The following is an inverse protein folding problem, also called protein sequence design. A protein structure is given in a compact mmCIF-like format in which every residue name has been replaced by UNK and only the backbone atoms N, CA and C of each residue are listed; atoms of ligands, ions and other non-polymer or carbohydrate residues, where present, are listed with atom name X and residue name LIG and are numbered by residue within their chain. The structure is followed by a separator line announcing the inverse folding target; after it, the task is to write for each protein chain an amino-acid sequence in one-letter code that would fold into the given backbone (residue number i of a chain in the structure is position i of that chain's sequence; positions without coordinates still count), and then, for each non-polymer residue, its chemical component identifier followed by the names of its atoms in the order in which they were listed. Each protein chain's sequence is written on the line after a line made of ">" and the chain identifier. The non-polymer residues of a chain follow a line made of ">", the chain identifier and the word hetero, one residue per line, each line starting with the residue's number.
data_IF_209155470018
#
_entry.id   IF_209155470018
#
_cell.length_a   1.000
_cell.length_b   1.000
_cell.length_c   1.000
_cell.angle_alpha   90.00
_cell.angle_beta   90.00
_cell.angle_gamma   90.00
#
_symmetry.space_group_name_H-M   'P 1'
#
loop_
_entity.id
_entity.type
_entity.pdbx_description
1 polymer ?
#
# COMPACT_ATOMS: atom_id res chain seq x y z
N UNK A 1 -56.95 -24.40 22.02
CA UNK A 1 -56.55 -23.03 21.58
C UNK A 1 -55.71 -21.91 22.55
N UNK A 2 -56.35 -21.59 23.50
CA UNK A 2 -55.34 -20.74 24.64
C UNK A 2 -54.33 -20.78 24.72
N UNK A 3 -54.09 -22.15 24.97
CA UNK A 3 -52.66 -22.44 25.55
C UNK A 3 -51.67 -22.71 24.26
N UNK A 4 -52.30 -22.53 22.79
CA UNK A 4 -51.23 -22.87 21.84
C UNK A 4 -50.30 -21.56 21.33
N UNK A 5 -51.38 -20.30 21.47
CA UNK A 5 -51.58 -19.01 21.36
C UNK A 5 -50.55 -18.11 22.64
N UNK A 6 -50.60 -18.77 23.40
CA UNK A 6 -49.53 -18.45 24.89
C UNK A 6 -48.23 -18.66 24.25
N UNK A 7 -48.10 -20.44 23.57
CA UNK A 7 -47.11 -20.65 24.02
C UNK A 7 -46.34 -19.96 22.43
N UNK A 8 -46.97 -19.56 21.75
CA UNK A 8 -46.12 -18.97 20.17
C UNK A 8 -45.66 -17.41 20.34
N UNK A 9 -46.51 -16.69 21.48
CA UNK A 9 -46.43 -15.65 22.34
C UNK A 9 -44.95 -15.38 23.02
N UNK A 10 -45.04 -16.43 23.79
CA UNK A 10 -43.52 -16.59 24.20
C UNK A 10 -41.93 -17.08 23.22
N UNK A 11 -42.60 -17.84 22.42
CA UNK A 11 -41.36 -18.19 21.50
C UNK A 11 -41.24 -16.88 20.35
N UNK A 12 -42.01 -16.45 20.63
CA UNK A 12 -41.55 -14.33 19.90
C UNK A 12 -41.34 -13.79 20.45
N UNK A 13 -41.43 -13.71 21.66
CA UNK A 13 -41.22 -12.76 22.64
C UNK A 13 -39.17 -13.37 22.98
N UNK A 14 -38.99 -14.46 22.96
CA UNK A 14 -37.87 -15.29 23.23
C UNK A 14 -36.98 -14.78 22.14
N UNK A 15 -37.49 -15.27 21.02
CA UNK A 15 -36.77 -14.80 19.59
C UNK A 15 -35.87 -13.36 18.87
N UNK A 16 -37.40 -12.33 19.85
CA UNK A 16 -36.96 -11.17 19.70
C UNK A 16 -36.20 -10.82 20.92
N UNK A 17 -36.47 -11.34 21.89
CA UNK A 17 -35.37 -11.04 23.51
C UNK A 17 -33.82 -11.61 22.69
N UNK A 18 -33.83 -12.40 21.87
CA UNK A 18 -32.15 -13.56 21.02
C UNK A 18 -31.91 -12.37 20.51
N UNK A 19 -32.61 -11.65 19.56
CA UNK A 19 -32.03 -11.19 18.81
C UNK A 19 -31.53 -9.94 19.34
N UNK A 20 -32.52 -8.83 20.06
CA UNK A 20 -31.71 -8.07 20.87
C UNK A 20 -30.45 -8.45 21.74
N UNK A 21 -30.05 -9.56 22.12
CA UNK A 21 -29.06 -10.16 22.47
C UNK A 21 -27.76 -10.13 21.44
N UNK A 22 -28.09 -10.19 20.31
CA UNK A 22 -27.20 -9.96 19.45
C UNK A 22 -26.30 -8.94 19.58
N UNK A 23 -25.16 -9.08 21.11
CA UNK A 23 -24.17 -7.90 21.33
C UNK A 23 -23.60 -7.17 19.73
N UNK A 24 -24.05 -5.99 20.00
CA UNK A 24 -22.76 -5.10 19.01
C UNK A 24 -21.54 -5.33 19.68
N UNK A 25 -20.86 -6.33 19.04
CA UNK A 25 -19.42 -6.87 19.46
C UNK A 25 -18.96 -5.36 18.95
N UNK A 26 -17.80 -5.03 19.92
CA UNK A 26 -17.37 -3.51 19.60
C UNK A 26 -16.13 -4.16 18.86
N UNK A 27 -16.44 -3.53 17.51
CA UNK A 27 -15.40 -4.19 16.07
C UNK A 27 -13.99 -3.52 17.27
N UNK A 28 -13.26 -4.54 17.02
CA UNK A 28 -11.73 -3.92 17.97
C UNK A 28 -10.75 -3.60 17.03
N UNK A 29 -11.26 -2.48 16.17
CA UNK A 29 -9.90 -1.41 15.99
C UNK A 29 -8.51 -1.72 16.38
N UNK A 30 -7.84 -2.52 15.54
CA UNK A 30 -6.00 -2.20 15.72
C UNK A 30 -5.74 -1.01 15.47
N UNK A 31 -4.89 -0.77 15.89
CA UNK A 31 -3.59 0.49 15.13
C UNK A 31 -4.60 1.73 15.61
N UNK A 32 -3.41 2.89 15.06
CA UNK A 32 -3.85 4.01 14.72
C UNK A 32 -4.55 4.74 13.63
N UNK A 33 -4.99 5.40 13.34
CA UNK A 33 -5.32 6.16 11.93
C UNK A 33 -3.83 6.56 10.89
N UNK A 34 -3.82 5.80 10.44
CA UNK A 34 -2.91 6.43 9.40
C UNK A 34 -3.07 6.34 7.62
N UNK A 35 -2.73 6.94 7.22
CA UNK A 35 -3.20 7.00 5.59
C UNK A 35 -4.75 7.93 5.44
N UNK A 36 -5.21 7.90 4.20
CA UNK A 36 -6.20 8.71 3.56
C UNK A 36 -6.54 7.80 2.35
N UNK A 37 -5.77 8.62 1.12
CA UNK A 37 -5.93 8.12 0.25
C UNK A 37 -5.82 6.47 -0.24
N UNK A 38 -7.01 5.78 -0.68
CA UNK A 38 -7.54 4.60 -0.37
C UNK A 38 -7.08 3.76 -0.04
N UNK A 39 -6.97 3.88 1.35
CA UNK A 39 -5.86 3.30 2.41
C UNK A 39 -5.86 1.84 2.33
N UNK A 40 -7.12 1.56 2.65
CA UNK A 40 -7.51 -0.47 2.80
C UNK A 40 -7.28 -1.01 1.28
N UNK A 41 -6.98 -0.52 -0.17
CA UNK A 41 -6.60 -1.21 -1.02
C UNK A 41 -4.87 -0.93 -0.80
N UNK A 42 -4.53 -0.14 -0.29
CA UNK A 42 -2.26 0.60 -0.11
C UNK A 42 -2.43 -0.82 1.07
N UNK A 43 -3.42 -1.26 1.69
CA UNK A 43 -3.22 -1.89 3.29
C UNK A 43 -3.49 -3.43 2.65
N UNK A 44 -4.35 -3.71 1.48
CA UNK A 44 -5.09 -4.95 1.28
C UNK A 44 -5.84 -5.76 2.03
N UNK A 45 -6.72 -4.66 2.75
CA UNK A 45 -7.69 -4.89 3.83
C UNK A 45 -9.11 -4.56 3.61
N UNK A 46 -9.02 -3.85 2.24
CA UNK A 46 -10.42 -4.35 1.32
C UNK A 46 -11.48 -5.46 1.19
N UNK A 47 -12.65 -5.70 0.86
CA UNK A 47 -13.21 -6.25 0.45
C UNK A 47 -13.10 -7.20 -0.65
N UNK A 48 -12.27 -6.84 -1.49
CA UNK A 48 -11.55 -7.44 -2.50
C UNK A 48 -10.03 -8.02 -2.12
N UNK A 49 -9.80 -7.64 -1.26
CA UNK A 49 -8.20 -8.05 -0.83
C UNK A 49 -8.36 -9.59 -1.67
N UNK A 50 -9.09 -10.73 -1.52
CA UNK A 50 -8.77 -11.77 -1.02
C UNK A 50 -9.43 -12.54 -2.83
N UNK A 51 -9.09 -11.34 -3.72
CA UNK A 51 -9.23 -11.44 -5.39
C UNK A 51 -7.97 -11.12 -5.79
N UNK A 52 -6.75 -10.90 -4.82
CA UNK A 52 -5.49 -10.57 -5.45
C UNK A 52 -5.08 -12.05 -5.49
N UNK A 53 -4.42 -11.99 -6.95
CA UNK A 53 -3.75 -13.22 -7.46
C UNK A 53 -2.60 -13.54 -6.79
N UNK A 54 -2.27 -14.35 -5.46
CA UNK A 54 -1.48 -14.71 -4.77
C UNK A 54 0.08 -15.05 -5.32
N UNK A 55 -0.53 -15.50 -6.96
CA UNK A 55 0.83 -15.71 -7.65
C UNK A 55 2.00 -14.85 -8.05
N UNK A 56 2.83 -14.42 -7.56
CA UNK A 56 3.65 -12.88 -7.77
C UNK A 56 4.22 -12.97 -9.53
N UNK A 57 4.02 -12.18 -10.05
CA UNK A 57 3.88 -11.93 -11.62
C UNK A 57 5.51 -11.47 -11.70
N UNK A 58 6.46 -11.72 -12.77
CA UNK A 58 7.65 -11.13 -12.71
C UNK A 58 7.44 -10.11 -13.74
N UNK A 59 7.93 -8.90 -13.46
CA UNK A 59 7.83 -7.73 -14.19
C UNK A 59 9.06 -6.95 -13.81
N UNK A 60 8.90 -6.03 -14.26
CA UNK A 60 9.99 -4.87 -14.70
C UNK A 60 9.61 -3.50 -14.07
N UNK A 61 10.53 -2.71 -13.65
CA UNK A 61 10.04 -1.31 -13.56
C UNK A 61 10.01 -0.57 -14.93
N UNK A 62 10.32 -0.80 -15.78
CA UNK A 62 9.63 -0.43 -17.21
C UNK A 62 8.59 -0.68 -17.63
N UNK A 63 8.14 -2.03 -17.63
CA UNK A 63 6.83 -2.54 -17.82
C UNK A 63 5.72 -2.10 -16.68
N UNK A 64 5.88 -2.06 -15.45
CA UNK A 64 4.60 -1.28 -14.91
C UNK A 64 4.65 -0.03 -14.85
N UNK A 65 5.72 0.77 -15.51
CA UNK A 65 5.57 2.47 -15.26
C UNK A 65 5.04 2.66 -16.58
N UNK A 66 4.53 1.49 -17.38
CA UNK A 66 4.34 1.85 -18.98
C UNK A 66 2.42 1.41 -19.01
N UNK A 67 1.96 0.61 -17.78
CA UNK A 67 0.55 0.55 -17.58
C UNK A 67 -0.10 1.82 -17.73
N UNK A 68 -1.27 1.98 -18.15
CA UNK A 68 -2.45 2.50 -18.54
C UNK A 68 -2.61 2.95 -17.06
N UNK A 69 -2.30 4.35 -16.56
CA UNK A 69 -3.15 4.72 -15.37
C UNK A 69 -4.36 5.09 -15.15
N UNK A 70 -5.85 4.49 -14.05
CA UNK A 70 -7.09 4.80 -13.91
C UNK A 70 -7.49 6.62 -14.40
N UNK A 71 -8.50 6.44 -15.33
CA UNK A 71 -9.01 8.36 -15.20
C UNK A 71 -9.44 8.92 -13.90
N UNK A 72 -10.15 7.73 -12.76
CA UNK A 72 -10.99 7.88 -12.20
C UNK A 72 -9.90 7.17 -10.42
N UNK A 73 -9.95 7.59 -9.44
CA UNK A 73 -9.57 7.22 -8.38
C UNK A 73 -11.09 7.10 -7.88
N UNK A 74 -11.78 5.62 -7.86
CA UNK A 74 -12.71 4.98 -7.23
C UNK A 74 -12.04 3.97 -5.66
N UNK A 75 -13.06 3.29 -5.10
CA UNK A 75 -12.62 2.39 -4.11
C UNK A 75 -12.60 0.86 -4.66
N UNK A 76 -12.51 0.36 -6.38
CA UNK A 76 -12.36 -0.53 -6.97
C UNK A 76 -11.27 -0.62 -7.32
N UNK A 77 -10.46 -2.01 -7.37
CA UNK A 77 -9.24 -2.18 -7.82
C UNK A 77 -9.02 -2.34 -9.28
N UNK A 78 -8.28 -1.28 -10.23
CA UNK A 78 -7.93 -1.88 -11.53
C UNK A 78 -7.64 -3.26 -11.73
N UNK A 79 -6.82 -3.67 -12.68
CA UNK A 79 -6.45 -4.72 -13.04
C UNK A 79 -4.80 -4.68 -13.01
N UNK A 80 -4.28 -3.78 -12.55
CA UNK A 80 -2.63 -3.92 -12.21
C UNK A 80 -2.80 -4.01 -10.65
N UNK A 81 -3.87 -3.91 -9.80
CA UNK A 81 -4.18 -3.54 -8.25
C UNK A 81 -4.68 -4.94 -7.97
N UNK A 82 -4.75 -6.22 -8.91
CA UNK A 82 -5.19 -7.28 -8.51
C UNK A 82 -3.89 -8.02 -8.22
N UNK A 83 -2.74 -7.63 -8.57
CA UNK A 83 -1.71 -8.66 -8.61
C UNK A 83 -0.85 -8.11 -8.14
N UNK A 84 0.02 -9.19 -7.40
CA UNK A 84 1.74 -8.52 -6.89
C UNK A 84 2.40 -9.10 -8.10
N UNK A 85 3.32 -8.24 -7.99
CA UNK A 85 4.05 -8.12 -8.99
C UNK A 85 5.81 -8.63 -8.14
N UNK A 86 6.65 -9.24 -8.81
CA UNK A 86 7.80 -9.27 -8.55
C UNK A 86 8.99 -8.61 -9.39
N UNK A 87 9.64 -7.79 -8.67
CA UNK A 87 10.76 -6.54 -9.36
C UNK A 87 11.51 -6.88 -9.08
N UNK A 88 13.29 -7.29 -9.79
CA UNK A 88 14.83 -7.10 -9.67
C UNK A 88 14.82 -5.71 -9.80
N UNK A 89 14.91 -5.12 -8.79
CA UNK A 89 15.43 -3.64 -8.88
C UNK A 89 16.64 -2.70 -8.19
N UNK A 90 17.12 -1.87 -8.40
CA UNK A 90 18.28 -0.97 -7.42
C UNK A 90 17.81 -0.04 -5.99
N UNK A 91 17.81 -0.74 -5.28
CA UNK A 91 17.05 -0.18 -3.86
C UNK A 91 17.99 1.39 -3.56
N UNK A 92 17.57 2.38 -3.81
CA UNK A 92 18.40 3.59 -3.62
C UNK A 92 18.08 4.21 -2.37
N UNK A 93 17.72 4.33 -1.94
CA UNK A 93 17.21 4.30 -0.20
C UNK A 93 16.27 4.41 0.14
N UNK A 94 15.71 5.69 1.69
CA UNK A 94 14.76 5.27 2.12
C UNK A 94 14.19 6.34 3.20
N UNK A 95 13.15 6.57 3.55
CA UNK A 95 12.23 7.28 4.91
C UNK A 95 11.22 6.56 5.32
N UNK A 96 11.14 6.96 6.48
CA UNK A 96 9.56 6.67 7.05
C UNK A 96 8.67 7.82 6.68
N UNK A 97 7.89 8.19 6.61
CA UNK A 97 6.36 8.85 6.37
C UNK A 97 5.97 8.76 7.45
N UNK A 98 6.70 10.23 8.22
CA UNK A 98 6.11 10.27 9.89
C UNK A 98 5.58 11.70 9.41
N UNK A 99 4.67 12.16 10.28
CA UNK A 99 4.13 13.38 11.23
C UNK A 99 3.01 13.42 11.39
N UNK A 100 2.00 14.76 11.08
CA UNK A 100 0.80 15.16 10.93
C UNK A 100 0.20 14.26 10.19
N UNK A 101 0.85 14.35 8.73
CA UNK A 101 0.12 13.73 7.51
C UNK A 101 0.77 12.66 6.78
N UNK A 102 1.64 11.87 7.86
CA UNK A 102 2.44 10.32 7.49
C UNK A 102 1.52 9.74 8.02
N UNK A 103 1.66 8.47 6.51
CA UNK A 103 1.04 6.78 6.91
C UNK A 103 1.56 5.97 7.83
N UNK A 104 3.14 6.37 8.18
CA UNK A 104 3.98 5.57 8.59
C UNK A 104 4.75 4.31 7.81
N UNK A 105 4.21 4.68 6.41
CA UNK A 105 4.92 3.33 5.41
C UNK A 105 6.57 3.94 5.58
N UNK A 106 7.57 2.77 5.41
CA UNK A 106 8.71 2.84 4.77
C UNK A 106 8.78 2.91 3.38
N UNK A 107 8.73 4.21 2.92
CA UNK A 107 9.31 4.45 1.59
C UNK A 107 10.44 4.31 1.30
N UNK A 108 10.40 2.97 0.00
CA UNK A 108 11.46 2.93 -0.45
C UNK A 108 11.53 3.40 -2.14
N UNK A 109 12.54 3.84 -2.62
CA UNK A 109 12.76 4.31 -3.87
C UNK A 109 13.59 3.29 -4.86
N UNK A 110 12.75 2.71 -5.74
CA UNK A 110 13.63 1.47 -6.32
C UNK A 110 13.96 2.01 -7.79
N UNK A 111 14.68 1.73 -8.27
CA UNK A 111 15.90 2.59 -9.80
C UNK A 111 15.54 1.16 -10.40
N UNK A 112 15.44 1.33 -12.11
CA UNK A 112 15.40 0.18 -13.02
C UNK A 112 16.93 -0.03 -13.03
N UNK A 113 17.15 -1.48 -13.11
CA UNK A 113 18.72 -1.72 -13.23
C UNK A 113 19.04 -1.63 -14.52
N UNK A 114 18.74 -1.65 -15.79
CA UNK A 114 18.57 -1.22 -17.24
C UNK A 114 18.81 0.19 -17.36
N UNK A 115 18.09 1.16 -16.46
CA UNK A 115 17.97 2.54 -16.66
C UNK A 115 17.85 3.62 -14.87
N UNK A 116 19.10 3.22 -14.80
CA UNK A 116 18.65 4.30 -13.19
C UNK A 116 18.30 5.39 -12.97
N UNK A 117 17.81 6.15 -13.76
CA UNK A 117 16.63 7.62 -13.88
C UNK A 117 15.15 6.86 -13.79
N UNK A 118 14.87 5.93 -14.33
CA UNK A 118 13.91 5.36 -14.25
C UNK A 118 13.61 4.96 -12.88
N UNK A 119 12.46 5.48 -11.89
CA UNK A 119 12.33 5.46 -10.69
C UNK A 119 10.52 4.97 -10.41
N UNK A 120 10.51 3.71 -9.56
CA UNK A 120 9.39 3.73 -9.17
C UNK A 120 9.43 3.57 -7.42
N UNK A 121 8.34 3.67 -6.85
CA UNK A 121 8.11 3.69 -5.40
C UNK A 121 7.83 2.68 -4.85
N UNK A 122 8.44 2.01 -3.67
CA UNK A 122 7.54 0.55 -2.89
C UNK A 122 7.65 1.42 -1.46
N UNK A 123 6.22 1.25 -1.04
CA UNK A 123 5.84 1.22 0.37
C UNK A 123 5.49 -0.11 1.29
N UNK A 124 5.91 0.26 2.26
CA UNK A 124 6.07 -0.74 3.63
C UNK A 124 4.72 -0.61 4.55
N UNK A 125 3.94 -0.85 4.69
CA UNK A 125 2.92 -0.46 6.03
C UNK A 125 3.18 -0.99 7.15
N UNK A 126 3.05 -0.05 8.39
CA UNK A 126 3.17 -0.12 9.77
C UNK A 126 2.20 -0.90 10.12
N UNK A 127 2.80 -1.93 11.10
CA UNK A 127 1.69 -2.86 11.37
C UNK A 127 0.81 -2.01 12.22
N UNK A 128 1.44 -0.89 13.35
CA UNK A 128 0.44 -0.17 14.08
C UNK A 128 -0.81 0.48 13.32
N UNK A 129 -0.83 0.69 12.28
CA UNK A 129 -1.84 1.44 11.09
C UNK A 129 -3.28 0.69 11.19
N UNK A 130 -4.42 1.20 11.41
CA UNK A 130 -5.66 0.77 10.91
C UNK A 130 -5.47 0.14 10.12
N UNK A 131 -6.42 -0.64 9.86
CA UNK A 131 -6.36 -1.45 8.39
C UNK A 131 -5.25 -2.42 8.04
N UNK A 132 -4.13 -2.04 7.93
CA UNK A 132 -2.97 -2.90 8.10
C UNK A 132 -2.63 -3.29 9.17
N UNK A 133 -3.10 -3.30 10.31
CA UNK A 133 -2.75 -4.73 11.47
C UNK A 133 -4.36 -5.57 11.20
N UNK A 134 -4.92 -4.97 10.88
CA UNK A 134 -5.90 -6.32 10.48
C UNK A 134 -6.04 -7.35 8.89
N UNK A 135 -4.82 -6.41 8.15
CA UNK A 135 -4.68 -7.08 6.69
C UNK A 135 -4.46 -8.81 7.10
N UNK A 136 -4.76 -9.44 6.18
CA UNK A 136 -4.21 -11.18 6.14
C UNK A 136 -2.82 -10.50 5.77
N UNK A 137 -1.34 -9.78 5.32
CA UNK A 137 -0.72 -9.71 4.72
C UNK A 137 -0.16 -8.95 5.89
N UNK A 138 -0.60 -8.69 7.36
CA UNK A 138 0.48 -8.04 8.29
C UNK A 138 1.55 -8.67 8.40
N UNK A 139 1.57 -10.01 8.48
CA UNK A 139 2.52 -10.87 9.19
C UNK A 139 4.19 -10.90 7.64
N UNK A 140 3.68 -10.84 6.76
CA UNK A 140 4.64 -10.09 5.50
C UNK A 140 5.12 -8.20 5.77
N UNK A 141 4.32 -7.96 6.31
CA UNK A 141 4.37 -6.56 6.43
C UNK A 141 5.56 -6.33 7.50
N UNK A 142 5.55 -6.67 8.64
CA UNK A 142 6.19 -7.13 9.70
C UNK A 142 7.60 -7.85 8.85
N UNK A 143 7.74 -8.97 8.64
CA UNK A 143 8.89 -9.55 8.38
C UNK A 143 9.63 -8.66 6.82
N UNK A 144 9.03 -7.76 6.33
CA UNK A 144 9.09 -6.85 5.50
C UNK A 144 10.45 -5.84 6.18
N UNK A 145 9.54 -5.34 7.01
CA UNK A 145 10.43 -4.11 8.10
C UNK A 145 11.33 -5.04 8.66
N UNK A 146 11.76 -6.12 9.32
CA UNK A 146 12.49 -6.28 10.02
C UNK A 146 13.54 -6.53 9.31
N UNK A 147 13.37 -7.38 7.89
CA UNK A 147 14.16 -7.31 7.10
C UNK A 147 15.47 -6.25 6.51
N UNK A 148 14.40 -5.05 6.03
CA UNK A 148 14.98 -3.69 5.96
C UNK A 148 15.70 -3.19 7.40
N UNK A 149 15.28 -3.89 8.31
CA UNK A 149 16.00 -3.34 9.99
C UNK A 149 16.77 -3.75 9.52
N UNK A 150 17.54 -5.73 9.51
CA UNK A 150 18.69 -6.23 9.98
C UNK A 150 19.74 -5.64 8.76
N UNK A 151 19.18 -5.17 7.72
CA UNK A 151 20.10 -4.79 6.66
C UNK A 151 21.06 -3.13 6.78
N UNK A 152 19.88 -2.02 7.40
CA UNK A 152 19.81 -0.65 7.52
C UNK A 152 19.32 -0.33 9.27
N UNK A 153 19.75 1.23 9.22
CA UNK A 153 19.54 1.34 10.93
C UNK A 153 17.93 1.94 10.71
N UNK A 154 17.40 2.13 11.99
CA UNK A 154 16.06 2.78 11.43
C UNK A 154 16.06 3.84 10.03
N UNK A 155 14.97 4.08 9.56
CA UNK A 155 14.72 5.17 8.56
C UNK A 155 14.32 6.20 9.49
N UNK A 156 14.36 8.09 8.88
CA UNK A 156 13.70 9.24 9.64
C UNK A 156 12.80 9.87 8.58
N UNK A 157 12.11 10.75 8.83
CA UNK A 157 11.58 11.50 7.93
C UNK A 157 12.33 11.90 6.71
N UNK A 158 13.23 12.36 6.99
CA UNK A 158 14.32 12.74 5.87
C UNK A 158 14.76 11.44 4.58
N UNK A 159 14.56 11.61 3.44
CA UNK A 159 15.00 10.53 2.77
C UNK A 159 16.84 10.08 2.54
N UNK A 160 17.35 9.33 3.12
CA UNK A 160 18.36 9.00 2.90
C UNK A 160 18.58 7.81 1.89
N UNK A 161 19.85 8.45 1.10
CA UNK A 161 20.59 7.49 -0.14
C UNK A 161 20.89 6.51 0.57
N UNK A 162 21.53 5.15 0.07
CA UNK A 162 22.03 3.95 -0.01
C UNK A 162 23.65 4.04 -0.67
N UNK A 163 24.23 4.25 -0.15
CA UNK A 163 25.81 4.50 -0.33
C UNK A 163 26.86 2.80 0.09
N UNK A 164 27.20 1.99 -0.66
CA UNK A 164 26.81 1.55 -2.27
C UNK A 164 25.05 1.10 -2.10
N UNK A 165 24.70 1.41 -2.73
CA UNK A 165 22.96 0.97 -2.94
C UNK A 165 22.94 -0.62 -3.13
N UNK A 166 21.93 -0.98 -3.37
CA UNK A 166 21.64 -2.44 -3.46
C UNK A 166 20.97 -3.05 -4.03
N UNK A 167 21.13 -4.22 -5.22
CA UNK A 167 20.25 -5.15 -5.86
C UNK A 167 19.13 -6.05 -5.00
N UNK A 168 18.22 -5.53 -5.55
CA UNK A 168 16.85 -6.08 -4.46
C UNK A 168 16.15 -6.89 -5.19
N UNK A 169 15.13 -8.21 -4.74
CA UNK A 169 13.61 -8.43 -5.61
C UNK A 169 12.94 -7.97 -4.59
N UNK A 170 11.86 -7.13 -5.05
CA UNK A 170 10.77 -6.87 -4.39
C UNK A 170 9.62 -7.27 -4.59
N UNK A 171 8.74 -8.12 -4.06
CA UNK A 171 6.99 -8.62 -4.34
C UNK A 171 6.13 -7.61 -3.67
N UNK A 172 5.14 -6.89 -4.40
CA UNK A 172 4.68 -6.37 -3.78
C UNK A 172 3.05 -5.97 -4.69
N UNK A 173 1.95 -5.55 -4.20
CA UNK A 173 0.97 -5.57 -5.16
C UNK A 173 1.05 -4.17 -5.97
N UNK A 174 0.49 -4.40 -7.01
CA UNK A 174 0.49 -2.83 -7.69
C UNK A 174 -0.40 -1.86 -7.17
N UNK A 175 -0.11 -0.50 -7.17
CA UNK A 175 -1.17 0.63 -7.06
C UNK A 175 -0.99 1.96 -8.02
N UNK A 176 -1.80 2.81 -8.70
CA UNK A 176 -1.76 3.84 -9.17
C UNK A 176 -1.78 4.88 -7.72
N UNK A 177 -1.17 5.86 -7.36
CA UNK A 177 -1.57 6.36 -6.71
C UNK A 177 -1.15 8.00 -7.54
N UNK A 178 -1.67 8.67 -6.82
CA UNK A 178 -1.81 10.49 -7.17
C UNK A 178 -0.33 11.00 -6.66
N UNK A 179 -0.02 12.21 -7.55
CA UNK A 179 1.21 12.36 -7.78
C UNK A 179 0.70 13.87 -6.73
N UNK A 180 2.02 13.73 -5.72
CA UNK A 180 1.79 14.20 -4.64
C UNK A 180 3.19 14.82 -4.28
N UNK A 181 3.89 15.44 -5.43
CA UNK A 181 5.50 15.54 -5.29
C UNK A 181 6.34 14.36 -4.36
N UNK A 182 5.82 13.51 -4.39
CA UNK A 182 6.82 12.02 -3.65
C UNK A 182 7.96 11.51 -4.42
N UNK A 183 8.92 11.25 -3.93
CA UNK A 183 10.51 11.19 -4.34
C UNK A 183 10.25 9.87 -5.15
N UNK A 184 10.71 9.61 -6.08
CA UNK A 184 10.78 8.58 -7.15
C UNK A 184 9.68 7.62 -7.94
N UNK A 185 8.99 8.35 -7.88
CA UNK A 185 7.26 8.43 -8.73
C UNK A 185 7.71 8.02 -9.51
N UNK A 186 7.24 6.67 -10.21
CA UNK A 186 6.50 6.58 -11.53
C UNK A 186 6.22 7.57 -12.81
N UNK A 187 6.56 7.31 -13.74
CA UNK A 187 5.84 8.35 -14.80
C UNK A 187 4.52 8.31 -15.12
N UNK A 188 3.88 6.89 -14.57
CA UNK A 188 2.40 6.66 -14.55
C UNK A 188 2.12 6.66 -13.03
N UNK A 189 2.70 7.04 -12.23
CA UNK A 189 2.42 6.87 -10.61
C UNK A 189 2.33 5.65 -10.11
N UNK A 190 2.57 4.22 -10.86
CA UNK A 190 2.52 3.12 -10.32
C UNK A 190 3.23 2.98 -8.96
N UNK A 191 3.61 2.33 -7.71
CA UNK A 191 4.08 1.47 -7.15
C UNK A 191 4.12 0.31 -6.83
N UNK A 192 4.33 -0.23 -5.81
CA UNK A 192 4.08 -1.57 -5.31
C UNK A 192 3.80 -1.23 -3.86
N UNK A 193 2.84 -0.96 -3.43
CA UNK A 193 1.87 -0.58 -2.26
C UNK A 193 0.49 -1.88 -2.05
N UNK A 194 0.83 -2.45 -1.11
CA UNK A 194 1.85 -2.45 -0.06
C UNK A 194 3.13 -3.83 -0.93
N UNK A 195 4.12 -3.42 -0.11
CA UNK A 195 5.20 -4.77 -0.25
C UNK A 195 5.24 -5.72 0.97
N UNK A 196 5.14 -6.68 0.38
CA UNK A 196 4.96 -8.02 1.09
C UNK A 196 5.95 -8.55 1.35
N UNK A 197 7.08 -8.75 0.28
CA UNK A 197 8.65 -9.39 0.96
C UNK A 197 9.67 -9.09 -0.24
N UNK A 198 10.95 -8.59 0.74
CA UNK A 198 12.23 -7.68 -0.05
C UNK A 198 13.34 -9.39 0.36
N UNK A 199 14.15 -9.33 -1.07
CA UNK A 199 15.38 -10.36 -0.49
C UNK A 199 16.25 -9.36 -1.37
N UNK A 200 17.73 -9.07 -0.44
CA UNK A 200 18.92 -8.57 -0.91
C UNK A 200 19.66 -9.68 -1.40
N UNK A 201 19.93 -9.04 -3.21
CA UNK A 201 20.43 -9.85 -3.83
C UNK A 201 22.07 -10.29 -4.01
N UNK A 202 22.53 -8.96 -3.90
CA UNK A 202 23.63 -8.35 -3.74
C UNK A 202 23.82 -6.95 -3.47
N UNK A 203 24.87 -6.31 -2.59
CA UNK A 203 25.55 -4.83 -2.64
C UNK A 203 26.22 -4.31 -3.83
N UNK A 204 25.83 -3.16 -4.14
CA UNK A 204 26.25 -3.09 -5.42
C UNK A 204 27.92 -2.09 -5.30
N UNK A 205 28.90 -1.98 -6.37
CA UNK A 205 30.05 -1.73 -5.55
C UNK A 205 29.51 0.22 -6.11
N UNK A 206 30.38 0.69 -5.01
CA UNK A 206 30.24 2.03 -5.00
C UNK A 206 30.36 2.66 -6.67
N UNK A 207 29.32 3.50 -7.27
CA UNK A 207 29.15 4.02 -8.58
C UNK A 207 29.66 5.41 -8.48
N UNK A 208 30.41 5.83 -8.96
CA UNK A 208 30.24 7.20 -8.80
C UNK A 208 29.39 8.21 -9.30
N UNK A 209 28.88 8.94 -8.20
CA UNK A 209 27.45 9.86 -8.28
C UNK A 209 26.22 8.77 -8.19
N UNK A 210 25.42 8.93 -7.15
CA UNK A 210 23.62 8.53 -7.77
C UNK A 210 23.20 9.05 -8.96
N UNK A 211 22.33 8.25 -9.39
CA UNK A 211 21.57 9.26 -10.44
C UNK A 211 20.99 10.63 -10.21
N UNK A 212 21.79 11.62 -10.57
CA UNK A 212 21.02 13.17 -10.56
C UNK A 212 20.40 13.52 -11.18
N UNK A 213 18.99 13.17 -10.27
CA UNK A 213 17.54 14.10 -11.38
C UNK A 213 16.46 12.91 -10.83
N UNK A 214 16.07 12.27 -9.73
CA UNK A 214 14.31 12.17 -9.65
C UNK A 214 13.91 13.67 -10.41
N UNK A 215 13.33 13.81 -11.73
CA UNK A 215 13.01 14.89 -12.15
C UNK A 215 11.46 15.62 -11.22
N UNK A 216 11.96 16.71 -10.93
CA UNK A 216 10.59 17.14 -10.13
C UNK A 216 10.02 17.98 -11.97
N UNK A 217 10.24 17.69 -12.79
CA UNK A 217 9.81 18.04 -13.75
C UNK A 217 9.04 17.22 -15.03
N UNK A 218 8.67 16.18 -15.09
CA UNK A 218 7.90 15.12 -16.01
C UNK A 218 6.37 14.93 -15.81
N UNK A 219 5.74 15.53 -16.85
CA UNK A 219 4.09 15.42 -16.79
C UNK A 219 4.23 14.09 -16.55
N UNK A 220 3.88 14.04 -15.25
CA UNK A 220 3.32 12.77 -15.00
C UNK A 220 2.28 12.69 -14.81
N UNK A 221 1.44 11.25 -15.62
CA UNK A 221 0.33 10.57 -15.99
C UNK A 221 -0.30 10.01 -14.92
N UNK A 222 -0.54 10.60 -14.06
CA UNK A 222 -1.40 9.95 -12.41
C UNK A 222 -2.40 9.64 -12.90
N UNK A 223 -3.19 8.71 -11.81
CA UNK A 223 -4.67 9.14 -11.50
C UNK A 223 -5.49 10.28 -11.36
N UNK A 224 -6.51 11.01 -11.59
CA UNK A 224 -6.81 12.19 -11.15
C UNK A 224 -8.32 12.38 -10.22
N UNK A 225 -8.11 12.59 -9.56
CA UNK A 225 -9.66 12.47 -9.07
C UNK A 225 -10.43 13.78 -9.65
N UNK A 226 -11.73 13.29 -10.49
CA UNK A 226 -12.51 14.36 -10.64
C UNK A 226 -13.17 15.16 -9.26
N UNK A 227 -13.10 16.04 -9.24
CA UNK A 227 -13.90 16.96 -8.32
C UNK A 227 -14.90 16.60 -8.45
N UNK A 228 -15.50 16.10 -7.81
CA UNK A 228 -17.60 16.75 -8.00
C UNK A 228 -17.42 18.14 -8.00
N UNK A 229 -18.22 18.71 -8.76
CA UNK A 229 -18.45 20.21 -8.70
C UNK A 229 -19.66 20.22 -7.66
N UNK A 230 -19.33 19.90 -6.82
CA UNK A 230 -20.64 20.23 -5.39
C UNK A 230 -20.01 21.57 -5.04
N UNK A 231 -21.31 22.25 -5.87
CA UNK A 231 -21.41 23.70 -5.26
C UNK A 231 -21.17 24.63 -4.10
N UNK A 232 -19.88 25.24 -4.05
CA UNK A 232 -20.08 26.71 -3.93
C UNK A 232 -21.26 27.49 -3.82
N UNK A 233 -22.34 27.70 -3.52
CA UNK A 233 -23.63 28.44 -3.22
C UNK A 233 -24.44 28.63 -2.16
N UNK A 234 -24.08 28.87 -0.68
CA UNK A 234 -25.24 29.24 -0.29
C UNK A 234 -24.87 29.21 1.39
#
# INVERSE_FOLDING_TARGET
>A
MVIIVICLIIAVLLYRNMQRTRTHTPEIHCGEHCGTERWQIKTASDAEAASINPAPQSSSIAELASLPAPRESGDTRSEAETHIYSVEAILLGWKAETGEHGDRDYHLVLADPDDPNRTMIAEVPSGDCANACSSSHLQQFLQTRQILLSHFPEPHAQFRYFTPAWRVRVEGMGFFDMFHRQKGVAENCIELHPVVKIEFLRELEPQESPPHRTSESGEHHCTHIERSSGSEDE
#
